data_IF_865112986529
#
_entry.id   IF_865112986529
#
_cell.length_a   1.000
_cell.length_b   1.000
_cell.length_c   1.000
_cell.angle_alpha   90.00
_cell.angle_beta   90.00
_cell.angle_gamma   90.00
#
_symmetry.space_group_name_H-M   'P 1'
#
loop_
_entity.id
_entity.type
_entity.pdbx_description
1 polymer ?
#
# COMPACT_ATOMS: atom_id res chain seq x y z
N UNK A 1 4.02 -4.91 -1.59
CA UNK A 1 3.53 -5.97 -1.07
C UNK A 1 4.21 -6.20 0.30
N UNK A 2 4.95 -4.78 0.96
CA UNK A 2 5.25 -4.11 1.90
C UNK A 2 4.35 -4.08 3.23
N UNK A 3 3.25 -3.10 2.80
CA UNK A 3 2.57 -2.86 3.81
C UNK A 3 1.73 -4.30 4.10
N UNK A 4 1.32 -5.29 3.07
CA UNK A 4 0.54 -6.10 3.18
C UNK A 4 1.06 -7.21 4.45
N UNK A 5 2.05 -7.65 4.06
CA UNK A 5 3.15 -8.41 4.75
C UNK A 5 3.57 -7.92 6.62
N UNK A 6 3.83 -6.25 6.55
CA UNK A 6 3.66 -5.52 7.83
C UNK A 6 2.14 -5.99 8.56
N UNK A 7 1.33 -5.63 8.01
CA UNK A 7 0.06 -5.60 8.60
C UNK A 7 -0.85 -7.10 9.06
N UNK A 8 0.08 -8.14 8.07
CA UNK A 8 -0.47 -9.71 8.64
C UNK A 8 0.46 -9.63 9.83
N UNK A 9 1.89 -9.25 9.49
CA UNK A 9 2.41 -9.63 11.03
C UNK A 9 1.96 -9.11 12.40
N UNK A 10 1.62 -7.63 12.04
CA UNK A 10 0.55 -6.98 13.36
C UNK A 10 -0.25 -7.43 13.67
N UNK A 11 -1.16 -8.10 13.20
CA UNK A 11 -1.98 -8.79 13.67
C UNK A 11 -1.94 -9.85 14.19
N UNK A 12 -1.21 -10.91 13.87
CA UNK A 12 -0.51 -11.85 14.43
C UNK A 12 0.05 -11.85 15.28
N UNK A 13 0.84 -10.79 15.96
CA UNK A 13 1.36 -10.63 16.75
C UNK A 13 1.19 -9.41 17.84
N UNK A 14 -0.17 -8.35 17.47
CA UNK A 14 -0.21 -7.75 18.59
C UNK A 14 -1.78 -7.27 18.59
N UNK A 15 -2.56 -8.18 17.26
CA UNK A 15 -3.68 -7.89 17.38
C UNK A 15 -4.22 -7.00 16.23
N UNK A 16 -5.16 -6.33 16.54
CA UNK A 16 -5.98 -5.29 15.20
C UNK A 16 -5.66 -4.04 16.09
N UNK A 17 -5.35 -3.06 15.55
CA UNK A 17 -4.95 -1.55 15.87
C UNK A 17 -6.19 -1.20 15.54
N UNK A 18 -6.42 -0.22 16.90
CA UNK A 18 -7.40 0.90 17.11
C UNK A 18 -7.21 1.85 15.73
N UNK A 19 -8.22 1.61 14.54
CA UNK A 19 -8.15 2.58 13.67
C UNK A 19 -9.91 2.72 13.55
N UNK A 20 -9.78 5.08 13.51
CA UNK A 20 -10.98 5.20 12.93
C UNK A 20 -11.31 4.84 11.70
N UNK A 21 -12.23 5.02 11.20
CA UNK A 21 -12.72 4.84 9.85
C UNK A 21 -11.84 5.35 8.76
N UNK A 22 -11.56 6.21 8.78
CA UNK A 22 -10.74 7.05 7.83
C UNK A 22 -9.58 6.63 7.89
N UNK A 23 -8.72 6.37 8.70
CA UNK A 23 -7.33 5.11 8.97
C UNK A 23 -7.61 3.93 8.20
N UNK A 24 -8.69 3.43 8.94
CA UNK A 24 -9.10 1.83 8.05
C UNK A 24 -9.33 1.70 6.61
N UNK A 25 -9.85 2.98 6.18
CA UNK A 25 -10.08 3.17 4.56
C UNK A 25 -8.57 3.35 3.97
N UNK A 26 -8.10 4.27 4.37
CA UNK A 26 -6.51 4.59 4.10
C UNK A 26 -5.86 3.29 3.56
N UNK A 27 -5.72 2.60 4.86
CA UNK A 27 -4.91 1.48 4.98
C UNK A 27 -4.96 0.35 3.67
N UNK A 28 -6.48 0.21 3.81
CA UNK A 28 -7.30 -0.89 2.91
C UNK A 28 -6.58 -0.33 1.24
N UNK A 29 -6.74 1.41 0.98
CA UNK A 29 -6.08 1.34 -0.30
C UNK A 29 -5.23 1.33 -0.07
N UNK A 30 -4.37 1.05 0.99
CA UNK A 30 -3.02 0.91 0.63
C UNK A 30 -2.59 -0.41 0.00
N UNK A 31 -3.09 -1.35 1.26
CA UNK A 31 -3.14 -2.75 0.55
C UNK A 31 -3.47 -3.11 -1.00
N UNK A 32 -4.54 -2.62 -1.41
CA UNK A 32 -4.91 -2.35 -2.21
C UNK A 32 -4.47 -2.00 -3.40
N UNK A 33 -3.77 -0.81 -3.55
CA UNK A 33 -2.42 -0.35 -4.51
C UNK A 33 -1.71 -1.46 -4.69
N UNK A 34 -0.93 -2.12 -3.43
CA UNK A 34 0.43 -2.70 -3.56
C UNK A 34 -0.35 -4.26 -3.91
N UNK A 35 -1.31 -4.48 -3.98
CA UNK A 35 -1.86 -5.34 -5.09
C UNK A 35 -1.81 -5.65 -6.85
N UNK A 36 -2.46 -4.26 -6.67
CA UNK A 36 -2.52 -3.91 -8.11
C UNK A 36 -1.08 -3.74 -8.74
N UNK A 37 -0.11 -2.90 -8.00
CA UNK A 37 1.64 -3.11 -8.09
C UNK A 37 2.00 -3.97 -8.71
N UNK A 38 1.69 -4.91 -6.94
CA UNK A 38 2.49 -6.41 -7.85
C UNK A 38 1.84 -7.04 -8.80
N UNK A 39 0.89 -6.87 -9.41
CA UNK A 39 -0.17 -7.63 -10.58
C UNK A 39 0.32 -6.87 -12.04
N UNK A 40 0.73 -5.32 -11.59
CA UNK A 40 1.03 -4.73 -13.31
C UNK A 40 2.57 -5.08 -13.00
N UNK A 41 3.44 -5.73 -11.94
CA UNK A 41 4.74 -5.69 -12.36
C UNK A 41 4.81 -7.40 -12.87
N UNK A 42 4.37 -8.21 -12.76
CA UNK A 42 4.13 -9.41 -12.94
C UNK A 42 3.53 -9.52 -14.45
N UNK A 43 2.47 -8.96 -14.66
CA UNK A 43 2.20 -8.14 -16.52
C UNK A 43 2.99 -7.75 -17.07
N UNK A 44 3.67 -7.00 -16.59
CA UNK A 44 4.72 -6.58 -17.28
C UNK A 44 5.95 -7.34 -17.61
N UNK A 45 6.28 -8.38 -16.65
CA UNK A 45 7.52 -9.20 -16.75
C UNK A 45 7.40 -10.66 -17.47
N UNK A 46 5.82 -10.89 -17.60
CA UNK A 46 5.60 -11.85 -18.01
C UNK A 46 5.41 -11.69 -19.66
N UNK A 47 5.13 -10.10 -20.19
CA UNK A 47 5.36 -10.11 -21.66
C UNK A 47 6.84 -10.01 -22.50
N UNK A 48 6.74 -10.87 -23.55
CA UNK A 48 7.41 -11.04 -24.73
C UNK A 48 8.10 -9.40 -25.81
N UNK A 49 7.10 -8.89 -26.02
CA UNK A 49 6.69 -7.87 -26.27
C UNK A 49 6.84 -6.17 -26.02
N UNK A 50 8.26 -5.92 -25.93
CA UNK A 50 8.43 -4.74 -25.88
C UNK A 50 7.55 -3.36 -25.73
N UNK A 51 7.34 -3.38 -26.97
CA UNK A 51 6.01 -2.24 -27.60
C UNK A 51 5.36 -1.44 -26.22
N UNK A 52 4.79 -2.77 -25.46
CA UNK A 52 3.99 -2.71 -24.67
C UNK A 52 4.00 -2.31 -23.27
N UNK A 53 5.59 -2.64 -23.06
CA UNK A 53 6.20 -2.46 -21.67
C UNK A 53 5.89 -0.53 -20.90
N UNK A 54 5.96 0.23 -21.77
CA UNK A 54 5.47 1.52 -21.38
C UNK A 54 4.47 1.78 -20.85
N UNK A 55 3.84 1.27 -21.54
CA UNK A 55 2.14 1.33 -20.99
C UNK A 55 1.89 0.62 -19.44
N UNK A 56 2.85 -0.53 -19.29
CA UNK A 56 3.05 -1.00 -17.76
C UNK A 56 3.51 0.01 -17.02
N UNK A 57 4.74 0.88 -17.44
CA UNK A 57 5.64 1.19 -17.10
C UNK A 57 4.96 2.54 -16.34
N UNK A 58 3.72 3.43 -17.48
CA UNK A 58 3.13 4.57 -17.13
C UNK A 58 1.76 3.74 -15.49
N UNK A 59 1.81 3.13 -15.94
CA UNK A 59 0.42 2.58 -15.03
C UNK A 59 1.04 2.51 -13.79
N UNK A 60 2.19 1.73 -14.02
CA UNK A 60 3.32 1.27 -12.43
C UNK A 60 3.56 2.50 -11.83
N UNK A 61 3.65 3.63 -12.20
CA UNK A 61 4.40 4.71 -11.95
C UNK A 61 3.50 5.54 -11.47
N UNK A 62 2.20 5.50 -11.84
CA UNK A 62 0.56 6.26 -11.26
C UNK A 62 0.19 5.43 -9.99
N UNK A 63 0.25 3.94 -9.82
CA UNK A 63 0.73 3.24 -8.73
C UNK A 63 1.22 3.71 -7.56
N UNK A 64 2.46 3.75 -8.03
CA UNK A 64 3.64 4.20 -6.95
C UNK A 64 3.37 5.75 -6.27
N UNK A 65 2.93 6.54 -6.86
CA UNK A 65 2.41 8.18 -6.46
C UNK A 65 1.36 8.19 -6.01
N UNK A 66 -0.01 7.35 -6.24
CA UNK A 66 -0.98 7.36 -5.10
C UNK A 66 -0.33 6.81 -3.57
N UNK A 67 0.29 5.69 -3.82
CA UNK A 67 0.86 4.80 -2.56
C UNK A 67 1.64 5.65 -2.39
N UNK A 68 3.00 6.56 -2.36
CA UNK A 68 3.44 7.37 -2.06
C UNK A 68 2.60 8.49 -1.47
N UNK A 69 1.15 9.21 -2.19
CA UNK A 69 0.78 10.13 -1.31
C UNK A 69 -0.03 9.65 0.10
N UNK A 70 -0.52 8.26 -0.32
CA UNK A 70 -1.45 7.69 0.97
C UNK A 70 0.20 6.78 2.38
N UNK A 71 1.07 7.29 1.72
CA UNK A 71 2.05 6.42 2.70
C UNK A 71 3.48 7.81 2.87
N UNK A 72 3.99 8.68 2.32
CA UNK A 72 4.59 10.04 2.28
C UNK A 72 5.99 9.49 2.24
N UNK A 73 5.79 8.34 1.32
CA UNK A 73 7.13 7.35 1.16
C UNK A 73 7.79 6.68 2.30
N UNK A 74 6.82 6.85 3.88
CA UNK A 74 7.71 5.98 4.68
C UNK A 74 7.37 4.74 4.65
N UNK A 75 8.47 4.09 5.76
CA UNK A 75 8.09 2.31 5.92
C UNK A 75 6.67 2.35 6.62
N UNK A 76 6.57 0.74 6.71
CA UNK A 76 4.95 0.81 6.96
C UNK A 76 4.74 0.50 8.28
N UNK A 77 5.86 0.26 9.57
CA UNK A 77 5.73 0.86 10.72
C UNK A 77 5.26 2.23 11.08
N UNK A 78 6.08 2.90 10.19
CA UNK A 78 5.84 4.83 11.00
C UNK A 78 4.37 4.83 10.18
N UNK A 79 3.67 4.54 9.10
CA UNK A 79 2.81 5.10 8.72
C UNK A 79 1.54 4.22 9.81
N UNK A 80 1.87 2.78 10.16
CA UNK A 80 0.60 2.70 11.22
C UNK A 80 1.01 3.10 12.30
N UNK A 81 1.94 2.98 12.96
CA UNK A 81 2.09 4.55 14.10
C UNK A 81 0.77 5.52 14.03
N UNK A 82 1.36 6.32 13.06
CA UNK A 82 0.51 7.57 12.95
C UNK A 82 -0.66 7.28 12.58
N UNK A 83 -1.01 6.56 11.79
CA UNK A 83 -2.69 5.79 11.61
C UNK A 83 -3.20 5.77 12.72
N UNK A 84 -2.33 4.83 13.95
CA UNK A 84 -2.92 4.55 15.53
C UNK A 84 -2.93 6.08 16.09
N UNK A 85 -1.99 7.11 16.09
CA UNK A 85 -2.22 7.70 16.64
C UNK A 85 -3.28 9.36 16.24
N UNK A 86 -3.46 8.88 15.03
CA UNK A 86 -4.67 9.68 14.84
C UNK A 86 -5.47 9.43 14.55
N UNK A 87 -6.29 7.68 14.64
CA UNK A 87 -7.12 7.41 15.47
C UNK A 87 -7.37 8.07 16.80
N UNK A 88 -6.74 7.96 17.70
CA UNK A 88 -6.81 8.62 19.16
C UNK A 88 -7.06 9.69 19.46
N UNK A 89 -6.69 10.90 17.89
CA UNK A 89 -6.40 12.05 18.78
C UNK A 89 -8.08 13.34 17.53
N UNK A 90 -7.98 12.22 17.14
CA UNK A 90 -9.59 12.49 15.77
C UNK A 90 -10.90 11.65 16.09
N UNK A 91 -10.90 11.03 16.89
CA UNK A 91 -11.69 10.27 17.23
C UNK A 91 -12.86 10.82 18.44
#
# INVERSE_FOLDING_TARGET
MRFTRYYSKLIRTQGLPHLCVDQHARLMNIISLEGRLAELENLKKSMKDSDRHYQFDVRIYRVQLQLKGLTGDQFPKEVMHHMVYLSETTG
#
